data_IF_915069719692
#
_entry.id   IF_915069719692
#
_cell.length_a   1.000
_cell.length_b   1.000
_cell.length_c   1.000
_cell.angle_alpha   90.00
_cell.angle_beta   90.00
_cell.angle_gamma   90.00
#
_symmetry.space_group_name_H-M   'P 1'
#
loop_
_entity.id
_entity.type
_entity.pdbx_description
1 polymer ?
#
# COMPACT_ATOMS: atom_id res chain seq x y z
N UNK A 1 -28.43 1.43 -12.92
CA UNK A 1 -27.41 0.86 -12.43
C UNK A 1 -27.08 1.30 -11.34
N UNK A 2 -27.04 1.88 -10.00
CA UNK A 2 -27.15 2.63 -8.57
C UNK A 2 -27.93 1.24 -7.59
N UNK A 3 -27.53 -0.08 -8.73
CA UNK A 3 -28.63 -0.98 -8.09
C UNK A 3 -27.37 -2.85 -7.70
N UNK A 4 -26.47 -2.78 -8.51
CA UNK A 4 -25.71 -4.08 -8.58
C UNK A 4 -24.56 -3.78 -7.64
N UNK A 5 -24.14 -3.21 -6.92
CA UNK A 5 -23.43 -2.92 -5.15
C UNK A 5 -24.49 -3.52 -4.08
N UNK A 6 -25.60 -2.79 -4.50
CA UNK A 6 -26.42 -3.36 -3.27
C UNK A 6 -26.62 -5.09 -3.29
N UNK A 7 -26.84 -5.26 -4.77
CA UNK A 7 -26.49 -6.89 -5.17
C UNK A 7 -25.82 -7.75 -4.54
N UNK A 8 -24.48 -7.01 -5.14
CA UNK A 8 -23.45 -7.70 -4.48
C UNK A 8 -23.06 -7.94 -2.75
N UNK A 9 -23.31 -6.96 -2.19
CA UNK A 9 -23.44 -6.59 -0.76
C UNK A 9 -24.76 -7.31 0.26
N UNK A 10 -25.38 -7.70 -0.94
CA UNK A 10 -26.65 -8.95 0.00
C UNK A 10 -26.02 -10.08 -0.29
N UNK A 11 -25.44 -10.29 -1.45
CA UNK A 11 -24.80 -11.73 -1.69
C UNK A 11 -23.36 -12.05 -0.81
N UNK A 12 -22.60 -10.75 -0.88
CA UNK A 12 -21.30 -11.27 0.19
C UNK A 12 -21.56 -11.07 1.45
N UNK A 13 -22.65 -10.75 2.36
CA UNK A 13 -23.01 -10.07 3.65
C UNK A 13 -23.32 -11.81 4.22
N UNK A 14 -23.76 -12.74 2.88
CA UNK A 14 -23.99 -14.45 3.61
C UNK A 14 -22.52 -15.08 3.96
N UNK A 15 -21.56 -14.14 3.63
CA UNK A 15 -20.54 -15.29 3.88
C UNK A 15 -19.22 -14.61 4.91
N UNK A 16 -19.70 -13.00 5.56
CA UNK A 16 -19.31 -12.28 6.45
C UNK A 16 -19.32 -12.16 7.34
N UNK A 17 -20.48 -12.67 7.99
CA UNK A 17 -21.02 -12.42 9.07
C UNK A 17 -20.40 -13.92 10.08
N UNK A 18 -20.21 -13.27 11.46
CA UNK A 18 -19.78 -14.21 12.30
C UNK A 18 -21.01 -15.21 12.50
N UNK A 19 -20.50 -16.72 13.05
CA UNK A 19 -21.48 -17.48 12.83
C UNK A 19 -22.87 -17.23 13.33
N UNK A 20 -23.03 -16.96 14.72
CA UNK A 20 -24.66 -16.57 15.34
C UNK A 20 -24.70 -15.22 14.65
N UNK A 21 -24.54 -14.53 14.34
CA UNK A 21 -25.11 -12.98 13.05
C UNK A 21 -26.00 -13.76 11.72
N UNK A 22 -24.96 -14.83 11.33
CA UNK A 22 -25.74 -15.16 9.65
C UNK A 22 -26.80 -15.73 10.03
N UNK A 23 -27.31 -16.99 10.89
CA UNK A 23 -28.27 -17.20 10.85
C UNK A 23 -29.42 -16.10 11.33
N UNK A 24 -29.41 -14.86 12.14
CA UNK A 24 -30.25 -13.73 12.05
C UNK A 24 -30.18 -12.94 11.26
N UNK A 25 -29.41 -12.42 10.39
CA UNK A 25 -29.13 -12.12 8.99
C UNK A 25 -30.16 -12.85 7.87
N UNK A 26 -29.98 -14.11 7.71
CA UNK A 26 -30.47 -14.86 6.99
C UNK A 26 -31.91 -15.02 7.08
N UNK A 27 -32.54 -15.01 8.37
CA UNK A 27 -33.81 -15.26 8.80
C UNK A 27 -34.92 -14.01 8.64
N UNK A 28 -34.06 -12.77 9.27
CA UNK A 28 -35.27 -11.67 9.22
C UNK A 28 -34.46 -10.69 7.76
N UNK A 29 -33.84 -10.96 7.17
CA UNK A 29 -33.42 -10.09 5.86
C UNK A 29 -33.36 -11.07 4.81
N UNK A 30 -32.40 -12.06 4.53
CA UNK A 30 -32.24 -12.67 3.51
C UNK A 30 -33.52 -13.41 2.62
N UNK A 31 -33.65 -14.05 3.97
CA UNK A 31 -35.11 -14.91 3.14
C UNK A 31 -36.44 -14.41 3.08
N UNK A 32 -36.53 -13.03 3.16
CA UNK A 32 -37.68 -12.11 2.83
C UNK A 32 -37.06 -11.64 1.95
N UNK A 33 -36.10 -11.18 1.14
CA UNK A 33 -36.29 -10.66 0.07
C UNK A 33 -35.29 -11.79 -0.60
N UNK A 34 -35.32 -12.91 -0.96
CA UNK A 34 -34.34 -13.94 -1.93
C UNK A 34 -35.82 -14.19 -2.93
N UNK A 35 -36.21 -14.25 -3.43
CA UNK A 35 -37.11 -14.35 -4.25
C UNK A 35 -37.32 -12.75 -5.16
N UNK A 36 -37.49 -11.72 -4.74
CA UNK A 36 -37.58 -10.26 -5.27
C UNK A 36 -36.24 -9.62 -5.75
N UNK A 37 -36.20 -9.03 -6.83
CA UNK A 37 -35.13 -8.45 -7.75
C UNK A 37 -34.43 -7.28 -7.27
N UNK A 38 -33.36 -7.67 -6.42
CA UNK A 38 -32.50 -6.58 -5.38
C UNK A 38 -32.56 -5.54 -6.05
N UNK A 39 -32.97 -5.31 -7.62
CA UNK A 39 -33.21 -3.65 -7.98
C UNK A 39 -34.56 -2.70 -7.38
N UNK A 40 -35.41 -3.56 -7.03
CA UNK A 40 -36.64 -3.15 -6.84
C UNK A 40 -37.10 -2.95 -5.36
N UNK A 41 -35.87 -3.26 -4.79
CA UNK A 41 -36.07 -3.01 -2.99
C UNK A 41 -35.54 -1.62 -2.83
N UNK A 42 -35.84 -1.04 -1.95
CA UNK A 42 -35.30 0.93 -1.74
C UNK A 42 -35.49 0.31 -0.08
N UNK A 43 -34.80 1.05 0.74
CA UNK A 43 -34.74 1.60 1.73
C UNK A 43 -36.06 2.11 1.92
N UNK A 44 -36.87 1.89 2.97
CA UNK A 44 -38.12 2.66 3.46
C UNK A 44 -38.04 2.61 5.42
N UNK A 45 -38.40 3.75 6.30
CA UNK A 45 -38.40 4.17 7.10
C UNK A 45 -39.65 4.99 7.47
N UNK A 46 -40.38 4.74 8.91
CA UNK A 46 -41.27 5.61 9.35
C UNK A 46 -41.00 7.05 9.73
N UNK A 47 -39.78 7.04 10.52
CA UNK A 47 -39.37 7.91 11.75
C UNK A 47 -37.86 7.86 11.50
N UNK A 48 -37.15 7.56 10.29
CA UNK A 48 -35.80 7.90 9.97
C UNK A 48 -34.87 7.31 10.96
N UNK A 49 -35.16 6.44 11.76
CA UNK A 49 -34.06 5.89 13.41
C UNK A 49 -34.26 4.28 12.65
N UNK A 50 -34.98 3.45 12.41
CA UNK A 50 -35.04 2.12 11.86
C UNK A 50 -35.80 1.84 10.90
N UNK A 51 -35.57 1.13 10.17
CA UNK A 51 -35.10 0.94 8.31
C UNK A 51 -35.48 -0.50 8.02
N UNK A 52 -36.16 -0.35 6.58
CA UNK A 52 -37.00 -1.94 6.85
C UNK A 52 -36.60 -1.54 4.74
N UNK A 53 -36.44 -3.19 4.29
CA UNK A 53 -36.56 -3.03 2.58
C UNK A 53 -38.20 -3.10 2.75
N UNK A 54 -38.26 -2.11 1.20
CA UNK A 54 -39.70 -2.18 0.96
C UNK A 54 -39.34 -2.32 -0.69
N UNK A 55 -40.12 -3.59 -1.54
CA UNK A 55 -40.57 -3.53 -2.77
C UNK A 55 -41.18 -2.67 -3.08
N UNK A 56 -40.92 -1.77 -4.03
CA UNK A 56 -41.46 -0.93 -4.86
C UNK A 56 -42.52 -0.93 -6.10
N UNK A 57 -42.38 -2.32 -6.29
CA UNK A 57 -43.61 -2.72 -7.63
C UNK A 57 -45.14 -2.76 -6.62
N UNK A 58 -45.07 -3.55 -5.60
CA UNK A 58 -45.93 -3.75 -4.70
C UNK A 58 -46.25 -3.00 -3.42
N UNK A 59 -45.50 -1.96 -3.40
CA UNK A 59 -45.30 -1.34 -1.60
C UNK A 59 -45.13 -1.98 -0.93
N UNK A 60 -44.89 -3.48 -0.78
CA UNK A 60 -44.81 -4.29 0.37
C UNK A 60 -43.61 -3.96 0.80
N UNK A 61 -43.53 -3.56 2.60
CA UNK A 61 -42.64 -3.94 3.54
C UNK A 61 -42.11 -5.56 3.66
N UNK A 62 -41.00 -5.77 3.09
CA UNK A 62 -40.69 -7.13 3.37
C UNK A 62 -39.77 -7.29 4.38
N UNK A 63 -39.15 -6.67 5.11
CA UNK A 63 -38.43 -6.97 6.71
C UNK A 63 -38.83 -5.73 7.53
N UNK A 64 -39.14 -6.79 8.77
CA UNK A 64 -39.12 -5.67 9.75
C UNK A 64 -37.74 -4.55 10.01
N UNK A 65 -38.24 -3.66 10.60
CA UNK A 65 -37.57 -1.78 11.12
C UNK A 65 -36.49 -2.32 11.79
N UNK A 66 -35.35 -3.45 11.26
CA UNK A 66 -34.57 -3.83 12.45
C UNK A 66 -32.75 -3.33 12.03
N UNK A 67 -32.95 -2.44 10.55
CA UNK A 67 -31.87 -1.83 10.26
C UNK A 67 -31.46 -0.59 10.73
N UNK A 68 -30.47 -0.28 11.48
CA UNK A 68 -30.12 0.87 12.14
C UNK A 68 -29.52 1.79 11.28
N UNK A 69 -28.77 1.90 10.55
CA UNK A 69 -28.27 2.91 9.85
C UNK A 69 -28.41 2.89 8.18
N UNK A 70 -28.83 4.09 7.66
CA UNK A 70 -29.47 4.62 6.33
C UNK A 70 -28.09 4.24 5.11
N UNK A 71 -26.58 4.17 5.78
CA UNK A 71 -25.70 3.93 5.48
C UNK A 71 -25.79 2.77 4.68
N UNK A 72 -26.52 1.63 5.27
CA UNK A 72 -26.29 0.13 4.77
C UNK A 72 -27.21 0.38 3.10
N UNK A 73 -27.39 1.49 2.65
CA UNK A 73 -28.32 1.45 1.08
C UNK A 73 -27.71 2.63 0.72
N UNK A 74 -26.31 2.99 0.98
CA UNK A 74 -25.69 3.96 0.41
C UNK A 74 -24.42 3.56 0.88
N UNK A 75 -23.71 1.89 0.04
CA UNK A 75 -22.24 1.63 0.65
C UNK A 75 -21.54 2.84 -0.13
N UNK A 76 -20.14 2.70 0.18
CA UNK A 76 -18.71 3.02 0.01
C UNK A 76 -17.94 1.52 -0.23
N UNK A 77 -17.18 1.67 -1.18
CA UNK A 77 -16.17 0.87 -1.46
C UNK A 77 -14.61 1.51 -0.93
N UNK A 78 -13.98 1.08 -0.43
CA UNK A 78 -12.70 0.87 -0.09
C UNK A 78 -11.84 0.21 -0.92
N UNK A 79 -10.88 1.04 -1.97
CA UNK A 79 -10.05 -0.39 -2.44
C UNK A 79 -8.26 0.39 -1.90
N UNK A 80 -7.52 -0.65 -2.42
CA UNK A 80 -5.96 0.14 -1.85
C UNK A 80 -5.19 -1.09 -2.77
N UNK A 81 -4.75 -0.53 -3.48
CA UNK A 81 -3.50 -0.71 -3.97
C UNK A 81 -1.69 -0.22 -3.63
N UNK A 82 -0.77 -1.19 -3.65
CA UNK A 82 0.41 -0.78 -3.26
C UNK A 82 1.42 -1.18 -4.67
N UNK A 83 2.05 -0.45 -5.34
CA UNK A 83 2.71 -0.93 -6.32
C UNK A 83 3.89 0.21 -6.64
N UNK A 84 5.38 0.04 -6.11
CA UNK A 84 6.26 0.69 -6.41
C UNK A 84 6.62 1.67 -5.12
N UNK A 85 6.05 1.26 -4.12
CA UNK A 85 6.16 1.78 -2.23
C UNK A 85 4.92 3.06 -2.44
N UNK A 86 4.44 2.96 -3.81
CA UNK A 86 3.14 4.20 -3.19
C UNK A 86 1.73 3.09 -2.91
N UNK A 87 1.36 3.68 -2.46
CA UNK A 87 -0.23 3.36 -1.80
C UNK A 87 -0.78 3.84 -2.29
N UNK A 88 -1.86 3.74 -3.53
CA UNK A 88 -3.26 4.18 -4.06
C UNK A 88 -4.18 3.84 -3.53
N UNK A 89 -4.72 4.60 -2.71
CA UNK A 89 -6.41 3.99 -2.52
C UNK A 89 -7.18 5.20 -3.01
N UNK A 90 -8.37 3.92 -3.00
CA UNK A 90 -9.92 5.12 -3.73
C UNK A 90 -10.95 4.75 -2.51
N UNK A 91 -11.96 5.64 -2.52
CA UNK A 91 -13.11 5.92 -1.94
C UNK A 91 -13.98 5.89 -3.24
N UNK A 92 -15.16 5.13 -3.45
CA UNK A 92 -16.27 4.73 -4.66
C UNK A 92 -17.49 4.40 -3.70
N UNK A 93 -18.43 5.79 -4.09
CA UNK A 93 -19.41 5.79 -4.13
C UNK A 93 -20.95 4.57 -4.44
N UNK A 94 -21.46 4.66 -4.22
CA UNK A 94 -22.55 3.76 -4.40
C UNK A 94 -23.13 3.67 -5.84
N UNK A 95 -22.60 5.14 -6.37
CA UNK A 95 -23.41 5.78 -7.88
C UNK A 95 -21.61 5.34 -8.66
N UNK A 96 -20.57 4.94 -8.38
CA UNK A 96 -19.54 4.41 -8.70
C UNK A 96 -18.78 5.84 -9.42
N UNK A 97 -19.11 7.33 -8.58
CA UNK A 97 -18.33 8.35 -8.63
C UNK A 97 -17.15 8.12 -7.32
N UNK A 98 -15.85 8.29 -7.83
CA UNK A 98 -14.49 8.27 -6.90
C UNK A 98 -14.79 9.47 -6.19
N UNK A 99 -14.72 9.09 -4.88
CA UNK A 99 -14.79 10.20 -3.78
C UNK A 99 -13.84 11.13 -3.52
N UNK A 100 -12.76 10.44 -3.52
CA UNK A 100 -11.44 10.91 -3.59
C UNK A 100 -10.10 9.89 -3.73
N UNK A 101 -9.06 10.15 -4.70
CA UNK A 101 -8.00 8.97 -4.39
C UNK A 101 -7.09 9.74 -3.21
N UNK A 102 -6.64 8.59 -2.48
CA UNK A 102 -5.27 8.97 -1.58
C UNK A 102 -4.31 8.21 -1.92
N UNK A 103 -2.79 9.30 -2.09
CA UNK A 103 -1.65 8.68 -2.26
C UNK A 103 -1.13 8.86 -1.00
N UNK A 104 -0.50 7.47 -0.64
CA UNK A 104 0.44 7.52 0.03
C UNK A 104 1.91 6.83 -0.32
N UNK A 105 3.31 8.20 -0.25
CA UNK A 105 4.23 7.98 -0.58
C UNK A 105 4.67 6.54 0.48
N UNK A 106 4.96 5.81 0.93
CA UNK A 106 5.81 4.86 1.21
C UNK A 106 7.13 5.20 1.50
N UNK A 107 8.25 5.47 2.93
CA UNK A 107 9.09 5.94 2.96
C UNK A 107 10.40 4.90 2.48
N UNK A 108 11.45 5.71 1.57
CA UNK A 108 11.99 4.90 0.59
C UNK A 108 12.92 3.82 2.00
N UNK A 109 13.71 3.10 1.41
CA UNK A 109 14.71 2.29 2.12
C UNK A 109 15.69 3.52 2.48
N UNK A 110 15.60 3.34 3.64
CA UNK A 110 16.94 3.98 5.09
C UNK A 110 18.37 3.46 3.94
N UNK A 111 18.98 4.95 3.26
CA UNK A 111 20.21 4.65 2.79
C UNK A 111 21.31 4.91 4.04
N UNK A 112 21.69 3.48 4.44
CA UNK A 112 22.87 2.95 5.19
C UNK A 112 23.94 4.04 4.33
N UNK A 113 24.49 5.05 5.51
CA UNK A 113 25.53 5.62 4.94
C UNK A 113 26.64 4.78 5.41
N UNK A 114 27.97 4.40 4.46
CA UNK A 114 29.12 3.90 5.19
C UNK A 114 29.85 4.30 6.02
N UNK A 115 30.09 3.52 7.30
CA UNK A 115 31.13 4.61 8.20
C UNK A 115 32.08 5.20 8.25
N UNK A 116 32.38 5.81 8.71
CA UNK A 116 33.59 6.83 8.30
C UNK A 116 35.00 6.04 9.69
N UNK A 117 35.89 5.72 8.92
CA UNK A 117 37.24 5.09 10.40
C UNK A 117 38.28 5.66 9.91
N UNK A 118 39.28 5.69 10.69
CA UNK A 118 40.81 6.18 11.22
C UNK A 118 41.73 5.53 10.07
N UNK A 119 41.49 4.52 9.60
CA UNK A 119 42.52 3.48 8.55
C UNK A 119 41.94 3.57 7.72
N UNK A 120 42.85 4.06 6.40
CA UNK A 120 42.90 3.86 5.06
C UNK A 120 42.30 2.72 4.78
N UNK A 121 41.64 2.70 3.18
CA UNK A 121 40.90 1.91 2.49
C UNK A 121 39.45 2.12 3.27
N UNK A 122 39.18 0.61 2.86
CA UNK A 122 37.07 0.46 2.75
C UNK A 122 37.01 -0.74 3.55
N UNK A 123 35.69 -1.28 3.57
CA UNK A 123 35.05 -2.34 3.67
C UNK A 123 34.05 -2.49 3.13
N UNK A 124 33.82 -4.04 2.32
CA UNK A 124 32.74 -3.98 2.01
C UNK A 124 31.87 -5.10 2.61
N UNK A 125 30.58 -5.48 2.32
CA UNK A 125 29.83 -6.45 3.12
C UNK A 125 29.72 -7.55 2.07
N UNK A 126 29.21 -8.92 2.33
CA UNK A 126 29.10 -9.90 1.44
C UNK A 126 28.40 -10.00 0.04
N UNK A 127 27.73 -8.43 0.02
CA UNK A 127 26.92 -8.20 -1.34
C UNK A 127 27.54 -7.23 -2.04
N UNK A 128 28.84 -6.86 -1.81
CA UNK A 128 29.45 -5.95 -2.73
C UNK A 128 29.15 -4.66 -2.23
N UNK A 129 28.85 -4.12 -1.15
CA UNK A 129 28.39 -2.63 -0.61
C UNK A 129 29.17 -2.16 0.25
N UNK A 130 30.13 -1.14 -0.15
CA UNK A 130 31.10 -0.25 0.67
C UNK A 130 29.75 0.14 2.37
N UNK A 131 30.61 -0.73 3.45
CA UNK A 131 29.91 -0.33 4.69
C UNK A 131 30.98 0.23 5.28
N UNK A 132 31.76 0.45 5.36
CA UNK A 132 33.16 1.72 5.87
C UNK A 132 34.21 1.86 4.61
N UNK A 133 34.72 3.31 5.07
CA UNK A 133 35.91 3.85 4.26
C UNK A 133 36.55 4.91 5.15
N UNK A 134 37.95 5.21 4.74
CA UNK A 134 38.65 6.25 5.65
C UNK A 134 38.34 7.44 5.63
N UNK A 135 37.98 8.16 6.84
CA UNK A 135 37.29 9.65 7.12
C UNK A 135 37.45 10.47 6.24
N UNK A 136 38.95 10.83 5.87
CA UNK A 136 39.81 11.73 4.99
C UNK A 136 39.60 11.76 3.79
N UNK A 137 38.70 10.26 3.27
CA UNK A 137 38.20 10.60 1.54
C UNK A 137 36.64 11.42 2.23
N UNK A 138 36.86 12.43 0.67
CA UNK A 138 35.85 13.39 0.32
C UNK A 138 35.11 12.54 -0.25
N UNK A 139 35.06 12.09 -1.12
CA UNK A 139 34.53 11.17 -2.41
C UNK A 139 35.23 9.82 -2.42
N UNK A 140 33.97 8.91 -2.24
CA UNK A 140 34.16 7.64 -2.66
C UNK A 140 33.53 7.24 -4.11
N UNK A 141 33.96 6.43 -5.10
CA UNK A 141 33.05 5.55 -6.16
C UNK A 141 32.43 4.54 -5.74
N UNK A 142 31.74 3.72 -6.52
CA UNK A 142 31.36 2.87 -6.39
C UNK A 142 32.47 1.68 -6.31
N UNK A 143 32.59 0.38 -5.70
CA UNK A 143 33.45 -0.85 -6.03
C UNK A 143 33.88 -1.23 -7.46
N UNK A 144 34.26 -1.24 -7.81
CA UNK A 144 35.42 -1.92 -9.10
C UNK A 144 35.70 -3.56 -8.86
N UNK A 145 35.01 -4.42 -9.24
CA UNK A 145 36.53 -5.02 -9.48
C UNK A 145 36.77 -5.64 -10.39
N UNK A 146 38.49 -6.01 -10.04
CA UNK A 146 39.71 -6.31 -11.02
C UNK A 146 40.67 -6.93 -10.80
N UNK A 147 40.38 -8.34 -11.74
CA UNK A 147 41.51 -9.25 -11.43
C UNK A 147 41.10 -9.74 -10.20
N UNK A 148 40.53 -10.09 -9.34
CA UNK A 148 39.56 -10.77 -8.01
C UNK A 148 39.86 -9.71 -6.93
N UNK A 149 40.23 -8.64 -7.33
CA UNK A 149 40.29 -7.44 -6.19
C UNK A 149 39.22 -5.97 -5.87
N UNK A 150 38.41 -5.57 -5.13
CA UNK A 150 37.99 -4.26 -5.37
C UNK A 150 38.88 -3.04 -5.22
N UNK A 151 38.63 -2.44 -6.09
CA UNK A 151 38.80 -0.68 -6.53
C UNK A 151 37.95 0.45 -6.24
N UNK A 152 38.59 1.29 -5.68
CA UNK A 152 38.00 2.54 -5.34
C UNK A 152 38.34 3.73 -6.07
N UNK A 153 37.80 4.44 -6.51
CA UNK A 153 38.42 5.40 -6.83
C UNK A 153 38.00 6.69 -5.52
N UNK A 154 38.62 7.28 -5.21
CA UNK A 154 38.98 8.24 -4.13
C UNK A 154 39.24 9.54 -3.81
N UNK A 155 38.50 10.63 -3.93
CA UNK A 155 38.94 12.06 -3.61
C UNK A 155 39.55 12.25 -2.34
N UNK A 156 40.81 12.75 -2.16
CA UNK A 156 41.28 13.23 -1.39
C UNK A 156 40.98 15.28 -1.26
N UNK A 157 40.92 15.32 0.56
CA UNK A 157 41.08 16.34 0.39
C UNK A 157 41.56 17.79 -0.14
N UNK A 158 42.83 17.23 -0.80
CA UNK A 158 43.60 18.03 -1.34
C UNK A 158 43.05 18.27 -2.95
N UNK A 159 41.80 17.53 -3.52
CA UNK A 159 41.24 17.34 -4.58
C UNK A 159 41.94 16.32 -5.50
N UNK A 160 43.42 15.32 -5.03
CA UNK A 160 43.47 14.72 -5.55
C UNK A 160 42.28 13.29 -5.75
N UNK A 161 42.84 12.65 -7.09
CA UNK A 161 42.10 11.65 -7.53
C UNK A 161 43.08 10.37 -7.11
N UNK A 162 43.08 9.31 -6.80
CA UNK A 162 43.43 8.27 -6.45
C UNK A 162 42.68 7.22 -6.49
N UNK A 163 43.07 5.67 -7.22
CA UNK A 163 42.52 4.61 -7.37
C UNK A 163 43.17 3.58 -6.39
N UNK A 164 42.64 2.97 -5.19
CA UNK A 164 42.56 1.93 -4.12
C UNK A 164 42.06 0.76 -4.13
N UNK A 165 43.24 0.09 -3.37
CA UNK A 165 42.33 -1.28 -3.10
C UNK A 165 42.21 -1.17 -1.71
N UNK A 166 41.28 -2.66 -0.94
CA UNK A 166 40.52 -2.51 -0.16
C UNK A 166 41.26 -2.08 1.47
N UNK A 167 42.56 -2.32 1.19
CA UNK A 167 44.01 -2.20 2.28
C UNK A 167 44.13 -0.80 2.17
N UNK A 168 43.28 0.47 1.28
CA UNK A 168 44.28 2.03 0.91
C UNK A 168 45.41 1.76 0.09
N UNK A 169 46.16 0.69 0.08
CA UNK A 169 46.62 0.58 -1.06
C UNK A 169 46.62 1.51 -2.41
N UNK A 170 47.24 2.33 -3.02
CA UNK A 170 47.30 3.07 -4.29
C UNK A 170 47.72 1.86 -5.36
N UNK A 171 47.21 2.23 -6.52
CA UNK A 171 47.82 1.35 -7.47
C UNK A 171 48.13 2.32 -8.41
N UNK A 172 49.52 2.14 -8.37
CA UNK A 172 50.59 3.10 -9.06
C UNK A 172 50.56 3.10 -10.47
N UNK A 173 50.13 4.30 -11.42
CA UNK A 173 50.03 4.58 -12.89
C UNK A 173 48.43 5.06 -12.58
N UNK A 174 47.73 5.44 -11.66
CA UNK A 174 46.32 5.68 -11.54
C UNK A 174 46.21 7.20 -11.11
N UNK A 175 47.32 7.85 -11.45
CA UNK A 175 46.78 9.14 -11.00
C UNK A 175 46.08 10.13 -12.21
N UNK A 176 44.74 10.55 -11.63
CA UNK A 176 44.50 11.10 -12.81
C UNK A 176 44.95 12.52 -12.68
N UNK A 177 45.28 13.17 -13.90
CA UNK A 177 46.02 14.67 -14.17
C UNK A 177 44.34 15.52 -14.09
N UNK A 178 44.20 16.78 -13.31
CA UNK A 178 43.12 17.85 -13.93
C UNK A 178 42.80 17.97 -15.36
#
# INVERSE_FOLDING_TARGET
MKRVLLAMMLGIGVLGFAQSNKEIVQKYIVNKIKNYNPTDLVPYSKDGKKWALMDVKSRKILTDFVLSWPSTFKPKIYLSMEAEKKIIAMELASDYTILEPRLKILPGPEIKRPIKTNTPGFQMDEHGKIVSHYADYEYISRPILYKGEYYIVVTKKDKTNMLINQKGEEKEGFHFKE
#
